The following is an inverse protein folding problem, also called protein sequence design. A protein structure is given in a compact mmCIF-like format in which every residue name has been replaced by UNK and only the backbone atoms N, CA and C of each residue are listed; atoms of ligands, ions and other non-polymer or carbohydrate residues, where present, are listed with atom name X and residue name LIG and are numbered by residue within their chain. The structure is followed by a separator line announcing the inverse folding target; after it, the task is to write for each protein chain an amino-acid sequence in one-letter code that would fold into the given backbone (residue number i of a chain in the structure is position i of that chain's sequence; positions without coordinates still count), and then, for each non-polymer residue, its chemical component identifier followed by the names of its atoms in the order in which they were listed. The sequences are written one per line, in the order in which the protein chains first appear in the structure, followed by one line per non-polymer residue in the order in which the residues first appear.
data_IF_472637896753
#
_entry.id   IF_472637896753
#
_cell.length_a   1.000
_cell.length_b   1.000
_cell.length_c   1.000
_cell.angle_alpha   90.00
_cell.angle_beta   90.00
_cell.angle_gamma   90.00
#
_symmetry.space_group_name_H-M   'P 1'
#
loop_
_entity.id
_entity.type
_entity.pdbx_description
1 polymer ?
#
# COMPACT_ATOMS: atom_id res chain seq x y z
N UNK A 1 5.99 17.72 -10.05
CA UNK A 1 6.81 16.65 -8.96
C UNK A 1 7.64 17.43 -7.75
N UNK A 2 7.15 16.78 -6.61
CA UNK A 2 8.27 17.82 -5.54
C UNK A 2 9.43 17.11 -4.69
N UNK A 3 10.01 17.97 -4.71
CA UNK A 3 11.37 17.40 -3.69
C UNK A 3 11.42 17.99 -2.60
N UNK A 4 11.91 17.19 -1.66
CA UNK A 4 12.49 17.44 -0.33
C UNK A 4 13.91 18.02 -0.36
N UNK A 5 14.36 19.12 0.76
CA UNK A 5 15.22 19.09 0.63
C UNK A 5 15.44 19.30 2.49
N UNK A 6 17.45 19.11 2.90
CA UNK A 6 17.63 19.11 4.16
C UNK A 6 18.38 19.81 4.12
N UNK A 7 17.58 20.79 5.31
CA UNK A 7 18.33 22.25 5.98
C UNK A 7 19.68 21.35 6.96
N UNK A 8 20.80 21.49 6.82
CA UNK A 8 21.59 21.66 8.15
C UNK A 8 22.26 22.75 8.65
N UNK A 9 21.65 23.11 10.03
CA UNK A 9 21.63 24.37 10.92
C UNK A 9 22.30 24.71 10.77
N UNK A 10 23.74 23.97 11.63
CA UNK A 10 25.45 24.91 12.17
C UNK A 10 25.98 24.62 10.73
N UNK A 11 25.75 23.90 9.14
CA UNK A 11 26.69 24.74 8.44
C UNK A 11 26.08 25.22 7.18
N UNK A 12 24.55 25.59 7.37
CA UNK A 12 23.96 25.99 6.60
C UNK A 12 23.38 25.67 5.20
N UNK A 13 24.22 24.61 4.96
CA UNK A 13 24.39 23.39 3.66
C UNK A 13 22.76 23.05 3.70
N UNK A 14 22.24 22.88 2.53
CA UNK A 14 20.80 22.45 1.69
C UNK A 14 21.18 21.83 0.86
N UNK A 15 21.10 20.52 0.94
CA UNK A 15 21.29 19.31 -0.03
C UNK A 15 19.86 18.40 0.00
N UNK A 16 19.82 17.86 -1.23
CA UNK A 16 18.37 17.08 -2.07
C UNK A 16 18.44 16.07 -1.11
N UNK A 17 17.41 15.54 -0.21
CA UNK A 17 16.98 14.50 0.62
C UNK A 17 15.59 13.84 -0.45
N UNK A 18 14.97 13.93 -0.84
CA UNK A 18 14.25 13.01 -1.77
C UNK A 18 13.51 14.03 -3.31
N UNK A 19 13.65 13.38 -4.00
CA UNK A 19 12.97 14.10 -5.44
C UNK A 19 12.44 12.93 -5.77
N UNK A 20 11.26 13.53 -7.54
CA UNK A 20 10.83 13.00 -8.17
C UNK A 20 9.27 12.46 -6.86
N UNK A 21 8.92 12.58 -6.26
CA UNK A 21 7.81 12.52 -5.21
C UNK A 21 6.34 12.70 -6.04
N UNK A 22 5.66 11.62 -5.80
CA UNK A 22 4.54 11.72 -6.53
C UNK A 22 3.37 12.34 -6.15
N UNK A 23 3.31 13.39 -4.99
CA UNK A 23 2.34 14.41 -4.48
C UNK A 23 3.17 15.36 -3.84
N UNK A 24 2.25 16.46 -3.24
CA UNK A 24 3.13 17.24 -2.46
C UNK A 24 3.04 17.09 -0.94
N UNK A 25 4.06 17.36 -0.80
CA UNK A 25 4.67 17.13 0.83
C UNK A 25 3.67 18.34 1.74
N UNK A 26 2.91 17.38 2.46
CA UNK A 26 1.58 17.89 3.66
C UNK A 26 2.47 17.46 5.05
N UNK A 27 2.13 17.88 6.06
CA UNK A 27 2.54 18.30 7.14
C UNK A 27 4.02 16.77 7.40
N UNK A 28 5.07 17.51 8.17
CA UNK A 28 6.46 16.87 8.60
C UNK A 28 6.29 16.20 10.20
N UNK A 29 5.90 15.28 10.37
CA UNK A 29 5.98 14.70 11.56
C UNK A 29 7.57 14.54 12.22
N UNK A 30 8.04 14.58 13.40
CA UNK A 30 8.77 13.93 13.91
C UNK A 30 9.14 12.49 14.72
N UNK A 31 9.45 11.42 14.52
CA UNK A 31 9.20 10.10 14.50
C UNK A 31 9.71 9.88 16.08
N UNK A 32 9.35 9.19 17.14
CA UNK A 32 9.87 9.13 18.50
C UNK A 32 11.88 8.13 18.27
N UNK A 33 12.07 7.92 16.89
CA UNK A 33 13.37 7.51 16.51
C UNK A 33 13.84 8.30 15.99
N UNK A 34 14.09 9.55 15.76
CA UNK A 34 14.93 10.55 15.09
C UNK A 34 14.56 10.91 13.77
N UNK A 35 13.44 9.70 12.77
CA UNK A 35 13.24 10.42 11.81
C UNK A 35 12.10 10.86 11.10
N UNK A 36 11.49 11.22 10.35
CA UNK A 36 10.74 12.19 9.58
C UNK A 36 9.77 11.58 8.83
N UNK A 37 8.56 11.37 8.79
CA UNK A 37 7.47 11.09 8.02
C UNK A 37 6.91 12.67 7.33
N UNK A 38 6.55 12.51 6.15
CA UNK A 38 6.28 13.40 5.14
C UNK A 38 4.64 12.71 4.47
N UNK A 39 3.79 13.39 5.03
CA UNK A 39 2.73 12.95 3.98
C UNK A 39 2.59 13.50 3.18
N UNK A 40 2.06 13.06 1.81
CA UNK A 40 1.88 13.17 0.54
C UNK A 40 0.66 13.66 0.07
N UNK A 41 0.27 14.94 -0.08
CA UNK A 41 -1.25 15.21 -0.37
C UNK A 41 -1.09 15.29 -2.30
N UNK A 42 -1.56 14.64 -2.91
CA UNK A 42 -2.02 15.02 -4.31
C UNK A 42 -3.15 15.33 -4.32
N UNK A 43 -2.75 16.89 -4.93
CA UNK A 43 -4.06 17.99 -5.13
C UNK A 43 -5.06 17.33 -6.25
N UNK A 44 -6.47 16.86 -5.61
CA UNK A 44 -7.34 16.85 -6.35
C UNK A 44 -7.61 18.26 -7.56
N UNK A 45 -7.32 17.73 -8.93
CA UNK A 45 -7.86 18.98 -9.65
C UNK A 45 -8.67 18.50 -10.59
N UNK A 46 -9.71 19.03 -11.27
CA UNK A 46 -10.33 18.83 -12.29
C UNK A 46 -10.39 18.20 -13.85
N UNK A 47 -8.71 18.71 -13.79
CA UNK A 47 -8.08 18.26 -15.12
C UNK A 47 -7.32 16.88 -14.77
N UNK A 48 -7.08 16.35 -13.55
CA UNK A 48 -6.45 15.09 -12.96
C UNK A 48 -7.19 14.54 -11.76
N UNK A 49 -8.39 14.10 -12.21
CA UNK A 49 -8.85 13.47 -11.29
C UNK A 49 -8.39 11.96 -10.47
N UNK A 50 -7.76 11.59 -9.86
CA UNK A 50 -7.37 10.67 -8.77
C UNK A 50 -8.45 9.68 -9.32
N UNK A 51 -8.71 8.69 -9.75
CA UNK A 51 -9.05 7.21 -10.05
C UNK A 51 -9.06 6.45 -8.73
N UNK A 52 -7.79 6.63 -8.13
CA UNK A 52 -7.55 5.71 -7.19
C UNK A 52 -6.63 6.20 -5.40
N UNK A 53 -6.81 5.81 -4.52
CA UNK A 53 -6.51 6.17 -3.59
C UNK A 53 -5.71 4.72 -3.10
N UNK A 54 -4.22 4.82 -2.16
CA UNK A 54 -3.83 4.45 -1.40
C UNK A 54 -4.27 4.56 0.28
N UNK A 55 -4.68 3.39 0.68
CA UNK A 55 -4.85 3.82 2.30
C UNK A 55 -4.05 2.81 3.10
N UNK A 56 -3.05 3.81 3.94
CA UNK A 56 -2.13 3.62 4.76
C UNK A 56 -2.41 3.81 6.45
N UNK A 57 -2.02 2.61 7.45
CA UNK A 57 -1.93 2.93 8.60
C UNK A 57 -0.38 3.29 9.28
N UNK A 58 -0.28 3.96 10.23
CA UNK A 58 0.75 4.35 11.23
C UNK A 58 1.69 3.89 11.75
N UNK A 59 1.24 2.56 11.59
CA UNK A 59 2.12 1.37 11.85
C UNK A 59 2.34 0.24 11.59
N UNK A 60 2.37 0.76 10.53
CA UNK A 60 3.13 -0.26 8.69
C UNK A 60 4.16 0.32 8.42
N UNK A 61 5.45 -0.37 8.38
CA UNK A 61 6.62 -0.25 7.71
C UNK A 61 6.57 -0.60 5.98
N UNK A 62 6.63 0.25 5.27
CA UNK A 62 6.44 -0.03 3.92
C UNK A 62 7.99 -0.21 3.27
N UNK A 63 7.29 -1.17 2.07
CA UNK A 63 8.49 -1.71 1.08
C UNK A 63 9.47 -0.58 0.36
N UNK A 64 10.41 -0.72 -0.48
CA UNK A 64 11.24 0.13 -1.22
C UNK A 64 10.62 0.33 -2.18
N UNK A 65 10.16 -0.77 -2.98
CA UNK A 65 8.99 -0.84 -4.39
C UNK A 65 7.62 -0.68 -4.23
N UNK A 66 7.24 -0.19 -2.53
CA UNK A 66 5.32 -0.31 -2.82
C UNK A 66 4.99 0.83 -3.81
N UNK A 67 5.40 2.16 -4.23
CA UNK A 67 4.90 2.79 -4.93
C UNK A 67 5.13 2.30 -6.19
N UNK A 68 5.69 1.76 -6.50
CA UNK A 68 5.86 1.01 -7.57
C UNK A 68 5.51 -0.09 -8.56
N UNK A 69 5.02 -1.14 -7.08
CA UNK A 69 3.81 -2.08 -6.98
C UNK A 69 2.23 -1.93 -7.77
N UNK A 70 2.16 -0.80 -6.72
CA UNK A 70 0.38 -0.27 -6.82
C UNK A 70 0.41 0.30 -8.38
N UNK A 71 1.15 1.63 -8.59
CA UNK A 71 0.96 1.94 -9.99
C UNK A 71 1.13 1.50 -11.32
N UNK A 72 2.34 -0.40 -10.85
CA UNK A 72 2.05 -1.11 -12.38
C UNK A 72 1.02 -1.99 -12.09
N UNK A 73 -0.16 -2.09 -11.25
CA UNK A 73 -1.10 -2.75 -10.84
C UNK A 73 -2.46 -2.23 -11.14
N UNK A 74 -2.30 -0.53 -10.94
CA UNK A 74 -3.67 0.06 -10.94
C UNK A 74 -4.33 0.19 -12.39
N UNK A 75 -4.01 -0.48 -13.58
CA UNK A 75 -4.61 -0.42 -14.80
C UNK A 75 -5.67 -1.40 -14.48
N UNK A 76 -4.95 -2.51 -14.15
CA UNK A 76 -5.86 -4.35 -13.87
C UNK A 76 -6.57 -3.53 -13.02
N UNK A 77 -6.56 -2.93 -11.57
CA UNK A 77 -7.49 -2.76 -10.71
C UNK A 77 -8.51 -1.70 -11.46
N UNK A 78 -8.58 -1.38 -12.30
CA UNK A 78 -9.07 -0.06 -13.28
C UNK A 78 -10.42 -0.94 -14.19
N UNK A 79 -9.21 -1.84 -14.86
CA UNK A 79 -9.86 -2.52 -16.17
C UNK A 79 -10.91 -3.51 -15.95
N UNK A 80 -10.17 -4.33 -14.76
CA UNK A 80 -11.40 -5.73 -14.48
C UNK A 80 -11.84 -5.58 -13.20
N UNK A 81 -13.39 -5.59 -13.76
CA UNK A 81 -14.30 -5.01 -12.83
C UNK A 81 -14.57 -6.42 -11.86
N UNK A 82 -13.55 -7.69 -11.71
CA UNK A 82 -14.07 -8.34 -10.66
C UNK A 82 -12.85 -8.39 -9.71
N UNK A 83 -12.06 -7.29 -9.94
CA UNK A 83 -11.28 -6.92 -8.26
C UNK A 83 -12.08 -5.71 -8.23
N UNK A 84 -11.59 -5.75 -6.79
CA UNK A 84 -11.98 -3.85 -6.21
C UNK A 84 -11.06 -3.59 -5.18
N UNK A 85 -9.45 -3.99 -4.81
CA UNK A 85 -8.32 -4.16 -4.66
C UNK A 85 -7.12 -4.67 -4.90
N UNK A 86 -6.33 -3.64 -4.84
CA UNK A 86 -4.83 -4.31 -4.53
C UNK A 86 -4.65 -4.01 -3.17
N UNK A 87 -3.77 -5.46 -2.66
CA UNK A 87 -3.39 -4.99 -0.84
C UNK A 87 -1.65 -5.66 -1.04
N UNK A 88 -0.66 -5.11 -0.04
CA UNK A 88 0.56 -4.78 -0.21
C UNK A 88 0.87 -5.99 0.44
N UNK A 89 -0.30 -6.75 1.46
CA UNK A 89 -0.14 -7.59 2.53
C UNK A 89 -0.44 -9.10 1.91
N UNK A 90 0.04 -10.13 2.40
CA UNK A 90 -0.06 -11.92 2.56
C UNK A 90 -0.51 -11.91 3.93
N UNK A 91 -1.39 -12.27 3.92
CA UNK A 91 -2.10 -13.50 5.31
C UNK A 91 -1.50 -14.75 5.55
N UNK A 92 -0.49 -15.45 4.95
CA UNK A 92 0.00 -16.30 5.39
C UNK A 92 1.43 -16.30 4.45
N UNK A 93 2.03 -14.92 4.76
CA UNK A 93 3.37 -14.89 4.15
C UNK A 93 4.60 -14.75 5.58
N UNK A 94 4.45 -16.15 6.03
CA UNK A 94 5.20 -16.40 7.22
C UNK A 94 6.70 -17.22 6.57
N UNK A 95 7.38 -16.69 7.06
CA UNK A 95 8.67 -18.10 7.01
C UNK A 95 7.84 -19.56 6.52
N UNK A 96 8.59 -20.08 5.47
CA UNK A 96 7.85 -21.95 5.26
C UNK A 96 6.74 -21.80 4.30
N UNK A 97 5.82 -20.89 4.52
CA UNK A 97 4.90 -20.80 3.53
C UNK A 97 5.20 -19.71 2.32
N UNK A 98 5.85 -19.62 2.23
CA UNK A 98 6.19 -18.39 0.52
C UNK A 98 7.26 -18.86 -0.02
N UNK A 99 7.55 -18.73 -1.00
CA UNK A 99 8.71 -18.62 -2.12
C UNK A 99 9.64 -17.27 -1.78
N UNK A 100 10.48 -17.43 -1.40
CA UNK A 100 11.17 -16.03 -1.02
C UNK A 100 12.15 -15.22 -2.37
N UNK A 101 11.96 -16.01 -3.51
CA UNK A 101 12.64 -15.20 -4.60
C UNK A 101 11.82 -14.94 -5.53
N UNK A 102 10.60 -15.54 -5.22
CA UNK A 102 9.24 -15.32 -6.24
C UNK A 102 8.75 -13.54 -6.41
N UNK A 103 9.86 -12.70 -6.16
CA UNK A 103 9.43 -11.49 -5.61
C UNK A 103 7.93 -10.86 -6.52
N UNK A 104 8.34 -10.72 -7.90
CA UNK A 104 7.21 -10.89 -8.58
C UNK A 104 6.14 -11.38 -8.81
N UNK A 105 5.42 -12.22 -8.13
CA UNK A 105 4.32 -13.43 -8.01
C UNK A 105 3.57 -12.82 -7.29
N UNK A 106 2.22 -12.84 -7.90
CA UNK A 106 0.95 -12.37 -7.45
C UNK A 106 -0.50 -13.14 -7.52
N UNK A 107 -1.36 -13.09 -6.60
CA UNK A 107 -2.01 -13.68 -6.59
C UNK A 107 -3.82 -12.76 -6.59
N UNK A 108 -4.65 -13.34 -6.57
CA UNK A 108 -6.14 -12.92 -6.46
C UNK A 108 -6.38 -13.79 -5.32
N UNK A 109 -7.29 -13.21 -4.57
CA UNK A 109 -7.45 -13.31 -2.82
C UNK A 109 -9.25 -12.95 -2.95
N UNK A 110 -9.88 -14.38 -2.53
CA UNK A 110 -11.31 -13.61 -2.23
C UNK A 110 -11.37 -12.67 -0.71
N UNK A 111 -10.54 -13.19 -0.10
CA UNK A 111 -9.98 -12.22 1.51
C UNK A 111 -9.90 -11.15 1.33
N UNK A 112 -10.14 -10.02 1.46
CA UNK A 112 -9.72 -8.43 1.91
C UNK A 112 -8.54 -8.75 2.77
N UNK A 113 -7.19 -8.12 2.63
CA UNK A 113 -6.23 -8.43 3.59
C UNK A 113 -6.11 -7.13 4.36
N UNK A 114 -6.40 -5.98 3.76
CA UNK A 114 -6.81 -4.42 3.72
C UNK A 114 -4.99 -4.35 3.78
N UNK A 115 -4.46 -3.82 5.36
CA UNK A 115 -3.06 -3.08 5.79
C UNK A 115 -2.30 -3.50 4.33
N UNK A 116 -2.06 -1.75 4.15
CA UNK A 116 -1.43 -0.88 2.76
C UNK A 116 -2.36 -1.42 1.66
N UNK A 117 -3.54 -0.43 1.27
CA UNK A 117 -4.10 -0.84 0.30
C UNK A 117 -4.85 0.04 -0.86
N UNK A 118 -4.73 -0.36 -2.00
CA UNK A 118 -5.45 0.35 -2.77
C UNK A 118 -6.80 0.22 -3.58
N UNK A 119 -7.73 1.53 -3.86
CA UNK A 119 -9.12 1.13 -4.21
C UNK A 119 -9.32 2.25 -5.35
N UNK A 120 -10.49 1.77 -5.94
CA UNK A 120 -10.84 3.04 -6.94
C UNK A 120 -11.76 4.13 -6.40
N UNK A 121 -11.86 4.88 -7.06
CA UNK A 121 -12.69 6.13 -6.30
C UNK A 121 -14.38 5.54 -6.57
N UNK A 122 -14.57 4.56 -7.80
CA UNK A 122 -16.08 3.83 -8.17
C UNK A 122 -16.07 2.79 -6.43
N UNK A 123 -15.18 1.99 -6.33
CA UNK A 123 -15.54 1.59 -4.86
C UNK A 123 -15.66 2.22 -3.79
N UNK A 124 -14.94 3.41 -3.78
CA UNK A 124 -15.37 4.13 -2.63
C UNK A 124 -16.65 4.67 -2.96
N UNK A 125 -17.27 5.25 -3.67
CA UNK A 125 -18.64 6.17 -4.25
C UNK A 125 -19.29 4.78 -3.89
N UNK A 126 -19.35 3.80 -3.82
CA UNK A 126 -20.00 2.60 -3.55
C UNK A 126 -20.14 2.36 -2.20
N UNK A 127 -18.97 2.20 -1.15
CA UNK A 127 -19.16 2.16 0.35
C UNK A 127 -19.57 3.21 1.37
N UNK A 128 -18.98 4.30 0.64
CA UNK A 128 -19.04 5.73 1.14
C UNK A 128 -20.45 5.70 1.77
N UNK A 129 -21.93 5.57 1.10
CA UNK A 129 -23.28 6.15 1.53
C UNK A 129 -23.62 5.12 2.64
N UNK A 130 -22.82 3.77 2.35
CA UNK A 130 -23.30 2.62 3.50
C UNK A 130 -22.33 2.43 4.53
N UNK A 131 -21.28 3.03 5.71
CA UNK A 131 -20.10 3.10 5.73
C UNK A 131 -20.38 2.53 7.24
N UNK A 132 -19.73 1.45 7.47
CA UNK A 132 -19.99 1.01 8.88
C UNK A 132 -19.41 2.76 10.28
N UNK A 133 -20.41 2.31 11.16
CA UNK A 133 -19.49 2.91 12.34
C UNK A 133 -18.66 2.33 13.11
N UNK A 134 -18.12 1.16 12.75
CA UNK A 134 -16.74 0.50 12.84
C UNK A 134 -16.81 -0.86 12.70
N UNK A 135 -15.45 -1.25 12.97
CA UNK A 135 -15.06 -2.95 12.22
C UNK A 135 -15.56 -2.78 10.43
N UNK A 136 -14.83 -1.98 10.30
CA UNK A 136 -14.88 -1.71 8.68
C UNK A 136 -14.32 -2.51 8.12
N UNK A 137 -13.46 -3.22 7.94
CA UNK A 137 -12.68 -4.10 7.69
C UNK A 137 -12.84 -5.28 7.90
N UNK A 138 -13.72 -6.11 8.29
CA UNK A 138 -14.54 -6.94 8.78
C UNK A 138 -15.94 -7.23 7.95
N UNK A 139 -16.72 -5.97 7.75
CA UNK A 139 -17.87 -5.35 7.36
C UNK A 139 -17.24 -5.07 5.43
N UNK A 140 -16.04 -4.92 5.11
CA UNK A 140 -15.63 -4.76 3.89
C UNK A 140 -15.71 -6.40 3.30
N UNK A 141 -15.33 -7.15 4.45
CA UNK A 141 -15.24 -8.91 4.16
C UNK A 141 -17.02 -9.52 3.90
N UNK A 142 -17.35 -9.23 3.96
CA UNK A 142 -18.90 -9.75 3.87
C UNK A 142 -19.71 -9.65 2.17
N UNK A 143 -20.42 -10.68 2.16
CA UNK A 143 -20.61 -10.51 0.89
C UNK A 143 -21.51 -9.80 0.24
N UNK A 144 -22.28 -9.31 0.56
CA UNK A 144 -23.03 -7.82 0.35
C UNK A 144 -21.91 -6.67 -0.05
N UNK A 145 -20.69 -6.62 0.25
CA UNK A 145 -19.50 -5.26 0.08
C UNK A 145 -18.89 -5.93 -1.09
N UNK A 146 -18.43 -7.13 -0.24
CA UNK A 146 -17.05 -7.75 -1.23
C UNK A 146 -18.24 -8.24 -2.72
N UNK A 147 -18.83 -8.53 -3.07
CA UNK A 147 -20.08 -9.26 -4.35
C UNK A 147 -19.03 -9.49 -4.95
N UNK A 148 -18.66 -10.96 -3.97
CA UNK A 148 -17.54 -11.60 -5.82
C UNK A 148 -16.31 -11.19 -5.29
N UNK A 149 -16.07 -10.34 -5.27
CA UNK A 149 -14.72 -9.67 -6.20
C UNK A 149 -13.28 -10.09 -5.45
N UNK A 150 -12.16 -9.76 -5.89
CA UNK A 150 -11.16 -10.20 -5.41
C UNK A 150 -9.96 -8.86 -5.21
N UNK A 151 -9.14 -9.16 -4.49
CA UNK A 151 -7.91 -8.84 -4.20
C UNK A 151 -7.13 -8.76 -4.98
N UNK A 152 -5.84 -8.23 -5.58
CA UNK A 152 -4.73 -8.69 -6.16
C UNK A 152 -4.15 -8.67 -4.54
N UNK A 153 -3.11 -9.62 -4.77
CA UNK A 153 -2.11 -9.70 -2.75
C UNK A 153 -1.03 -10.46 -3.64
N UNK A 154 0.39 -10.19 -2.80
CA UNK A 154 1.44 -10.47 -3.55
C UNK A 154 2.20 -11.75 -3.00
N UNK A 155 3.03 -12.49 -3.77
CA UNK A 155 3.92 -13.63 -2.61
C UNK A 155 4.04 -12.98 -1.31
N UNK A 156 5.45 -12.09 -1.32
CA UNK A 156 5.95 -11.42 -0.22
C UNK A 156 5.44 -9.88 -0.35
N UNK A 157 5.12 -9.59 1.26
CA UNK A 157 4.26 -8.73 1.44
C UNK A 157 5.46 -7.49 1.05
N UNK A 158 4.55 -6.08 0.98
CA UNK A 158 5.10 -4.68 0.34
C UNK A 158 4.80 -4.33 1.60
N UNK A 159 4.46 -4.71 2.92
CA UNK A 159 4.40 -3.82 3.99
C UNK A 159 4.67 -4.77 4.73
N UNK A 160 4.94 -4.15 6.64
CA UNK A 160 5.46 -4.92 7.30
C UNK A 160 4.88 -4.24 8.43
N UNK A 161 4.53 -5.17 9.54
CA UNK A 161 4.08 -4.40 10.71
C UNK A 161 5.24 -4.43 11.91
N UNK A 162 5.19 -2.65 11.91
CA UNK A 162 5.82 -2.23 13.23
C UNK A 162 6.01 -2.96 14.45
N UNK A 163 7.10 -2.68 14.96
CA UNK A 163 7.07 -2.73 16.80
C UNK A 163 5.87 -2.08 17.19
N UNK A 164 5.43 -1.09 16.66
CA UNK A 164 3.96 -0.24 17.37
C UNK A 164 2.25 -0.74 16.97
N UNK A 165 2.79 -1.40 16.24
CA UNK A 165 1.23 -2.69 16.16
C UNK A 165 0.69 -3.09 17.10
N UNK A 166 1.80 -3.47 18.19
CA UNK A 166 1.68 -4.17 19.15
C UNK A 166 0.25 -3.81 20.04
N UNK A 167 0.52 -2.17 20.32
CA UNK A 167 0.23 -0.73 20.67
C UNK A 167 -1.22 -0.56 20.43
N UNK A 168 -1.69 -1.50 19.85
CA UNK A 168 -3.26 -1.28 18.82
C UNK A 168 -4.71 -1.18 19.62
N UNK A 169 -5.44 -0.79 19.06
CA UNK A 169 -6.76 -1.06 19.57
C UNK A 169 -6.81 -2.52 19.72
N UNK A 170 -6.95 -3.67 19.20
CA UNK A 170 -7.04 -4.86 19.54
C UNK A 170 -6.38 -5.15 20.47
N UNK A 171 -5.22 -4.94 21.62
CA UNK A 171 -4.80 -5.24 22.50
C UNK A 171 -3.51 -5.76 21.84
N UNK A 172 -3.06 -5.91 20.71
CA UNK A 172 -1.55 -6.80 20.52
C UNK A 172 -1.90 -8.68 20.55
N UNK A 173 -3.06 -8.64 20.65
CA UNK A 173 -3.67 -10.48 20.76
C UNK A 173 -3.29 -11.15 19.27
N UNK A 174 -3.45 -10.68 17.93
CA UNK A 174 -2.86 -11.21 17.30
C UNK A 174 -1.60 -10.76 16.38
N UNK A 175 -0.97 -10.16 17.00
CA UNK A 175 0.10 -9.10 16.64
C UNK A 175 1.21 -10.25 16.90
N UNK A 176 1.45 -10.73 18.20
CA UNK A 176 2.83 -11.41 18.67
C UNK A 176 2.62 -12.92 17.89
N UNK A 177 1.45 -13.56 17.96
CA UNK A 177 1.47 -14.77 17.50
C UNK A 177 1.37 -15.02 15.70
N UNK A 178 0.88 -14.07 15.11
CA UNK A 178 0.50 -13.88 13.57
C UNK A 178 1.15 -12.53 12.79
N UNK A 179 0.60 -11.76 13.11
CA UNK A 179 1.53 -10.34 12.12
C UNK A 179 2.64 -9.98 12.08
N UNK A 180 3.38 -10.47 13.15
CA UNK A 180 4.47 -9.55 13.60
C UNK A 180 5.73 -10.49 13.16
N UNK A 181 4.98 -11.75 12.71
CA UNK A 181 5.65 -12.71 11.54
C UNK A 181 5.85 -12.50 10.01
N UNK A 182 5.39 -11.97 9.84
CA UNK A 182 5.40 -12.06 8.29
C UNK A 182 6.35 -11.13 8.03
N UNK A 183 6.86 -12.29 6.29
CA UNK A 183 7.92 -11.42 5.84
C UNK A 183 7.75 -10.58 4.64
N UNK A 184 8.45 -8.89 4.49
CA UNK A 184 7.69 -7.89 3.31
C UNK A 184 9.18 -8.02 2.90
N UNK A 185 9.12 -7.19 1.50
CA UNK A 185 10.48 -6.94 0.88
C UNK A 185 11.22 -5.68 1.30
N UNK A 186 12.37 -6.16 1.41
CA UNK A 186 13.31 -5.43 2.08
C UNK A 186 14.54 -4.57 1.31
N UNK A 187 14.54 -5.02 0.16
CA UNK A 187 15.03 -4.64 -1.57
C UNK A 187 14.33 -4.86 -2.48
N UNK A 188 15.19 -3.25 -3.22
CA UNK A 188 14.48 -3.53 -4.85
C UNK A 188 15.07 -4.53 -5.68
N UNK A 189 14.73 -5.43 -5.63
CA UNK A 189 14.12 -6.80 -6.76
C UNK A 189 14.62 -6.18 -8.37
N UNK A 190 15.06 -6.53 -9.09
CA UNK A 190 15.28 -6.08 -10.36
C UNK A 190 14.28 -5.14 -10.99
N UNK A 191 13.89 -4.13 -11.32
CA UNK A 191 12.54 -3.15 -11.78
C UNK A 191 12.91 -3.53 -13.34
N UNK A 192 11.86 -4.18 -13.86
CA UNK A 192 11.16 -4.24 -14.94
C UNK A 192 11.15 -2.89 -15.94
N UNK A 193 11.68 -2.79 -16.40
CA UNK A 193 11.09 -1.18 -17.09
C UNK A 193 9.82 -1.73 -18.02
N UNK A 194 8.71 -1.10 -17.36
CA UNK A 194 7.64 -1.44 -18.34
C UNK A 194 7.53 0.01 -19.47
N UNK A 195 8.80 -0.34 -20.62
CA UNK A 195 8.67 -0.19 -21.43
C UNK A 195 6.72 0.56 -22.39
N UNK A 196 6.63 1.50 -22.47
CA UNK A 196 4.96 1.94 -22.66
C UNK A 196 4.71 1.00 -24.21
N UNK A 197 5.15 -0.31 -25.12
CA UNK A 197 4.77 -0.67 -25.66
C UNK A 197 4.45 -2.02 -25.95
N UNK A 198 4.65 -2.31 -24.81
CA UNK A 198 4.35 -4.29 -24.53
C UNK A 198 2.81 -4.95 -24.65
N UNK A 199 2.19 -4.86 -25.40
CA UNK A 199 0.99 -5.65 -26.00
C UNK A 199 0.58 -7.50 -25.28
N UNK A 200 0.44 -7.40 -24.21
CA UNK A 200 0.37 -9.14 -23.73
C UNK A 200 -1.19 -9.52 -25.07
N UNK A 201 -0.70 -10.50 -25.98
CA UNK A 201 -1.42 -11.52 -26.29
C UNK A 201 -2.05 -12.76 -25.17
N UNK A 202 -3.23 -12.40 -24.82
CA UNK A 202 -4.31 -14.08 -24.38
C UNK A 202 -4.26 -14.74 -25.16
N UNK A 203 -3.92 -16.08 -25.03
CA UNK A 203 -4.67 -17.27 -25.41
C UNK A 203 -5.76 -17.54 -24.33
#
# INVERSE_FOLDING_TARGET
MARIKKLTIASGKIEMFAFNLPGLPDNIRRSGRGTYWVGLAATRSATHPSTSVIITEDDLDIAPDLFSYFLNLRYLLEKDKTLWCVSAWNDNGKPGNIDRIANTKLYRSDFFPGLEWMMTRRTWQELEPKWPGGFWDDWMREPEQRKGRQCIRPEISRTGMTKDGRKGVSGGRFFRNHLSKMLYQLHIGNLFSVSSNTHILLS
#
